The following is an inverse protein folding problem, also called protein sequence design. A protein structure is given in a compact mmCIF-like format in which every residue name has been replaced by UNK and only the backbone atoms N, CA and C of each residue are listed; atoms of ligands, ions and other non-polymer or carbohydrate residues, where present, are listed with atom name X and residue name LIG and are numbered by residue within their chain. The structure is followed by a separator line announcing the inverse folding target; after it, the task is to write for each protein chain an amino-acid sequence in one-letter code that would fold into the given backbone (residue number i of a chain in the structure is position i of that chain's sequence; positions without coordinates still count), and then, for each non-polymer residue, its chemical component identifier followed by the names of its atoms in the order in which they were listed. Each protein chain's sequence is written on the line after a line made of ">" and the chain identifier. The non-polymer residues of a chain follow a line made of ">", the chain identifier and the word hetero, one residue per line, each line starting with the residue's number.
data_IF_356900844930
#
_entry.id   IF_356900844930
#
_cell.length_a   1.000
_cell.length_b   1.000
_cell.length_c   1.000
_cell.angle_alpha   90.00
_cell.angle_beta   90.00
_cell.angle_gamma   90.00
#
_symmetry.space_group_name_H-M   'P 1'
#
loop_
_entity.id
_entity.type
_entity.pdbx_description
1 polymer ?
#
# COMPACT_ATOMS: atom_id res chain seq x y z
N UNK A 1 -0.93 15.69 -8.43
CA UNK A 1 -1.85 15.12 -7.68
C UNK A 1 -1.46 14.47 -6.24
N UNK A 2 -2.78 14.73 -5.42
CA UNK A 2 -2.36 14.30 -4.31
C UNK A 2 -2.15 12.57 -3.84
N UNK A 3 -1.09 12.46 -3.51
CA UNK A 3 -1.14 11.00 -3.17
C UNK A 3 -1.13 10.80 -1.79
N UNK A 4 -2.48 11.23 -1.34
CA UNK A 4 -2.34 10.90 -0.15
C UNK A 4 -4.16 10.06 0.22
N UNK A 5 -3.33 8.85 0.37
CA UNK A 5 -4.41 7.42 0.96
C UNK A 5 -5.04 7.98 2.29
N UNK A 6 -5.81 6.74 2.41
CA UNK A 6 -6.99 7.00 3.39
C UNK A 6 -7.02 5.68 4.05
N UNK A 7 -6.36 4.95 5.66
CA UNK A 7 -6.96 3.89 5.95
C UNK A 7 -8.07 3.08 5.36
N UNK A 8 -7.59 1.98 5.10
CA UNK A 8 -8.48 1.19 4.01
C UNK A 8 -8.78 1.32 2.90
N UNK A 9 -7.78 2.47 2.45
CA UNK A 9 -7.46 2.38 0.23
C UNK A 9 -6.59 1.52 0.14
N UNK A 10 -6.69 1.08 -1.28
CA UNK A 10 -5.91 -0.41 -1.67
C UNK A 10 -4.88 0.76 -2.79
N UNK A 11 -3.85 -0.29 -2.29
CA UNK A 11 -2.46 0.34 -2.54
C UNK A 11 -1.44 -0.27 -3.92
N UNK A 12 -1.63 -1.57 -3.53
CA UNK A 12 -1.07 -2.67 -4.16
C UNK A 12 -2.04 -3.90 -4.01
N UNK A 13 -1.72 -4.99 -5.28
CA UNK A 13 -1.58 -6.36 -5.03
C UNK A 13 -0.91 -7.17 -4.11
N UNK A 14 -1.42 -8.31 -3.58
CA UNK A 14 -0.18 -8.95 -2.83
C UNK A 14 0.56 -9.80 -3.50
N UNK A 15 -0.01 -10.17 -5.21
CA UNK A 15 1.05 -10.76 -5.51
C UNK A 15 2.42 -9.93 -6.16
N UNK A 16 2.07 -8.60 -6.44
CA UNK A 16 3.56 -7.90 -6.73
C UNK A 16 4.19 -7.17 -5.90
N UNK A 17 3.53 -7.29 -4.84
CA UNK A 17 4.31 -5.85 -3.56
C UNK A 17 3.49 -6.75 -2.38
N UNK A 18 4.66 -6.77 -1.26
CA UNK A 18 4.76 -7.26 0.14
C UNK A 18 4.24 -6.16 0.98
N UNK A 19 3.23 -6.40 2.05
CA UNK A 19 2.79 -5.28 3.05
C UNK A 19 3.81 -4.59 3.71
N UNK A 20 4.13 -3.25 3.43
CA UNK A 20 5.31 -2.37 4.23
C UNK A 20 4.73 -2.15 5.62
N UNK A 21 5.56 -1.21 6.12
CA UNK A 21 4.67 0.04 7.82
C UNK A 21 4.10 0.52 7.22
N UNK A 22 2.81 0.52 8.25
CA UNK A 22 1.74 1.37 8.35
C UNK A 22 0.33 0.49 7.53
N UNK A 23 0.91 -0.96 6.39
CA UNK A 23 0.31 -1.51 5.33
C UNK A 23 -0.81 -2.61 6.23
N UNK A 24 -1.59 -3.47 5.49
CA UNK A 24 -1.95 -4.92 5.87
C UNK A 24 -1.87 -5.56 4.32
N UNK A 25 -1.89 -6.82 4.40
CA UNK A 25 -2.28 -7.52 3.46
C UNK A 25 -4.57 -7.79 4.16
N UNK A 26 -5.35 -7.54 3.49
CA UNK A 26 -6.57 -8.46 3.36
C UNK A 26 -7.32 -9.60 2.80
N UNK A 27 -6.20 -10.37 2.18
CA UNK A 27 -6.44 -11.27 1.56
C UNK A 27 -6.34 -11.51 0.14
N UNK A 28 -5.96 -10.14 -0.41
CA UNK A 28 -5.75 -10.10 -2.14
C UNK A 28 -5.50 -8.65 -2.36
N UNK A 29 -5.39 -7.95 -1.59
CA UNK A 29 -5.03 -6.40 -1.68
C UNK A 29 -4.02 -5.84 -0.39
N UNK A 30 -3.06 -4.98 -0.72
CA UNK A 30 -2.43 -3.90 0.46
C UNK A 30 -3.17 -3.16 0.63
N UNK A 31 -3.32 -2.53 2.15
CA UNK A 31 -4.35 -1.55 2.25
C UNK A 31 -3.59 -0.44 3.33
N UNK A 32 -4.30 0.47 3.33
CA UNK A 32 -3.22 1.52 4.22
C UNK A 32 -4.31 1.47 5.64
N UNK A 33 -3.49 1.48 6.70
CA UNK A 33 -3.64 1.99 8.35
C UNK A 33 -3.65 3.31 8.74
N UNK A 34 -3.55 3.85 7.75
CA UNK A 34 -2.81 5.42 8.52
C UNK A 34 -3.12 6.20 7.02
N UNK A 35 -3.38 7.87 7.14
CA UNK A 35 -3.67 8.51 6.83
C UNK A 35 -2.04 9.47 6.24
N UNK A 36 -1.65 9.38 4.75
CA UNK A 36 -0.49 9.90 4.69
C UNK A 36 -0.22 9.77 3.27
N UNK A 37 1.02 9.82 2.52
CA UNK A 37 1.78 9.42 1.20
C UNK A 37 1.84 7.98 1.20
N UNK A 38 1.45 6.99 0.04
CA UNK A 38 1.78 6.01 -0.54
C UNK A 38 3.00 6.02 -1.04
N UNK A 39 4.45 5.40 -0.21
CA UNK A 39 5.33 5.20 -1.17
C UNK A 39 5.47 3.47 -1.56
N UNK A 40 5.48 3.40 -2.70
CA UNK A 40 5.62 2.00 -3.29
C UNK A 40 7.41 1.92 -3.80
N UNK A 41 8.03 0.76 -3.10
CA UNK A 41 9.59 0.96 -3.47
C UNK A 41 9.46 -0.73 -4.89
N UNK A 42 9.45 0.13 -5.63
CA UNK A 42 9.77 -0.94 -6.76
C UNK A 42 11.35 -0.87 -6.99
N UNK A 43 11.37 -1.88 -6.63
CA UNK A 43 13.25 -2.61 -7.00
C UNK A 43 12.92 -2.97 -8.64
N UNK A 44 12.94 -2.16 -9.38
CA UNK A 44 13.52 -2.76 -10.96
C UNK A 44 14.73 -3.76 -10.79
N UNK A 45 14.33 -4.64 -11.67
CA UNK A 45 15.73 -5.31 -11.55
C UNK A 45 16.21 -5.68 -12.68
#
# INVERSE_FOLDING_TARGET
>A
MSNQVLPGDRIATIEEYEAGKNTYDDGMMIRTKMIGDAIVDKKER
#
